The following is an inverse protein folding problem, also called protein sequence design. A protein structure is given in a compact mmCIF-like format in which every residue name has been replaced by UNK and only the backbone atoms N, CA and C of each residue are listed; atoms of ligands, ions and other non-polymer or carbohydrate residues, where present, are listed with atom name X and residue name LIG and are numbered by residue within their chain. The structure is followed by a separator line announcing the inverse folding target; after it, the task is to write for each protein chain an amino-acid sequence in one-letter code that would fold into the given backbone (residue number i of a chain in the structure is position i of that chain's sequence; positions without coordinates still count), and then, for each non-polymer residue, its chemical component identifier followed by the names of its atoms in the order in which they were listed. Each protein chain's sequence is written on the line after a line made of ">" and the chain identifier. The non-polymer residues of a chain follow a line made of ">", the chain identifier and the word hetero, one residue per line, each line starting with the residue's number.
data_IF_446009287037
#
_entry.id   IF_446009287037
#
_cell.length_a   1.000
_cell.length_b   1.000
_cell.length_c   1.000
_cell.angle_alpha   90.00
_cell.angle_beta   90.00
_cell.angle_gamma   90.00
#
_symmetry.space_group_name_H-M   'P 1'
#
loop_
_entity.id
_entity.type
_entity.pdbx_description
1 polymer ?
#
# COMPACT_ATOMS: atom_id res chain seq x y z
N UNK A 1 -3.55 -12.41 -0.55
CA UNK A 1 -3.24 -12.74 0.68
C UNK A 1 -4.50 -11.45 1.51
N UNK A 2 -5.31 -12.12 2.31
CA UNK A 2 -5.75 -10.67 3.51
C UNK A 2 -5.23 -9.82 4.09
N UNK A 3 -4.95 -8.91 4.47
CA UNK A 3 -4.74 -8.38 5.24
C UNK A 3 -4.63 -8.38 7.01
N UNK A 4 -3.77 -8.17 7.84
CA UNK A 4 -3.52 -8.21 8.96
C UNK A 4 -4.46 -7.04 9.46
N UNK A 5 -5.49 -7.08 9.21
CA UNK A 5 -6.73 -6.29 10.14
C UNK A 5 -6.45 -6.27 11.25
N UNK A 6 -6.37 -5.24 11.97
CA UNK A 6 -6.91 -5.00 13.58
C UNK A 6 -7.93 -5.15 13.88
N UNK A 7 -8.37 -5.91 14.97
CA UNK A 7 -9.37 -7.18 15.20
C UNK A 7 -10.77 -6.26 16.16
N UNK A 8 -9.96 -4.24 16.65
CA UNK A 8 -10.23 -3.90 17.73
C UNK A 8 -11.42 -2.98 16.48
N UNK A 9 -12.75 -3.01 16.89
CA UNK A 9 -13.46 -1.81 16.04
C UNK A 9 -13.30 -0.56 16.29
N UNK A 10 -13.92 -0.35 17.74
CA UNK A 10 -13.53 0.99 18.56
C UNK A 10 -12.11 1.51 18.71
N UNK A 11 -10.81 0.91 18.49
CA UNK A 11 -9.55 1.41 18.38
C UNK A 11 -9.28 3.01 16.65
N UNK A 12 -10.47 2.91 16.59
CA UNK A 12 -10.36 3.81 15.19
C UNK A 12 -9.42 3.62 13.85
N UNK A 13 -8.95 2.14 14.16
CA UNK A 13 -7.76 2.30 13.97
C UNK A 13 -8.06 1.66 12.26
N UNK A 14 -8.53 2.51 11.21
CA UNK A 14 -7.97 2.25 9.66
C UNK A 14 -6.83 1.94 9.63
N UNK A 15 -5.93 2.38 10.49
CA UNK A 15 -4.22 1.34 10.14
C UNK A 15 -4.55 -0.12 10.07
N UNK A 16 -4.07 -0.60 9.39
CA UNK A 16 -3.75 -1.73 8.80
C UNK A 16 -2.31 -2.15 9.04
N UNK A 17 -1.92 -2.98 9.29
CA UNK A 17 -0.60 -3.41 9.70
C UNK A 17 0.30 -3.61 8.30
N UNK A 18 -0.55 -3.33 7.34
CA UNK A 18 0.46 -3.72 5.78
C UNK A 18 0.74 -1.95 5.21
N UNK A 19 1.59 -2.05 4.64
CA UNK A 19 2.75 -0.79 4.11
C UNK A 19 2.88 -0.32 5.32
N UNK A 20 3.97 0.89 3.95
CA UNK A 20 4.73 2.02 4.67
C UNK A 20 4.18 2.84 5.90
N UNK A 21 2.87 2.66 6.06
CA UNK A 21 2.06 4.03 6.88
C UNK A 21 1.76 3.38 8.56
N UNK A 22 2.31 2.33 9.02
CA UNK A 22 2.35 1.48 9.91
C UNK A 22 2.53 2.04 11.46
N UNK A 23 3.36 3.09 11.21
CA UNK A 23 3.99 4.19 12.21
C UNK A 23 3.14 5.93 12.16
N UNK A 24 2.03 5.97 11.46
CA UNK A 24 1.44 6.84 12.10
C UNK A 24 2.02 7.97 10.61
N UNK A 25 2.77 8.09 10.01
CA UNK A 25 3.27 8.46 8.90
C UNK A 25 2.59 8.13 7.64
N UNK A 26 1.70 9.82 7.94
CA UNK A 26 1.13 10.04 5.98
C UNK A 26 0.17 8.88 5.70
N UNK A 27 -1.21 9.36 5.35
CA UNK A 27 -2.09 8.27 4.85
C UNK A 27 -2.20 8.99 3.65
N UNK A 28 -1.17 10.03 2.91
CA UNK A 28 -1.23 11.07 1.74
C UNK A 28 0.12 10.54 0.82
N UNK A 29 0.13 10.12 -0.28
CA UNK A 29 0.48 9.71 -1.63
C UNK A 29 0.75 11.12 -2.35
N UNK A 30 1.19 11.22 -2.96
CA UNK A 30 1.41 12.28 -4.22
C UNK A 30 1.34 11.46 -5.77
N UNK A 31 0.91 11.91 -6.29
CA UNK A 31 0.60 11.34 -8.08
C UNK A 31 2.01 11.97 -8.57
N UNK A 32 3.42 10.90 -9.18
CA UNK A 32 4.52 11.93 -9.78
C UNK A 32 5.37 11.00 -10.81
N UNK A 33 5.27 11.81 -12.35
CA UNK A 33 6.28 11.02 -12.89
C UNK A 33 7.40 10.40 -12.18
N UNK A 34 7.98 9.34 -12.02
CA UNK A 34 9.18 8.41 -12.03
C UNK A 34 9.91 7.85 -13.01
N UNK A 35 11.30 8.43 -13.37
CA UNK A 35 11.89 7.48 -13.91
C UNK A 35 12.83 6.18 -13.61
N UNK A 36 11.87 5.28 -13.99
CA UNK A 36 12.00 4.45 -13.29
C UNK A 36 11.12 3.15 -14.44
N UNK A 37 11.04 1.91 -13.91
CA UNK A 37 9.69 0.57 -14.56
C UNK A 37 9.07 0.19 -12.95
N UNK A 38 7.85 -0.55 -13.66
CA UNK A 38 6.80 -0.96 -12.64
C UNK A 38 7.84 -1.99 -11.93
N UNK A 39 8.56 -2.97 -13.02
CA UNK A 39 9.45 -4.34 -11.91
C UNK A 39 10.76 -3.82 -11.33
N UNK A 40 11.20 -2.61 -11.23
CA UNK A 40 12.11 -1.61 -10.60
C UNK A 40 11.20 -1.18 -8.93
N UNK A 41 9.96 -1.03 -9.40
CA UNK A 41 9.25 -0.56 -8.37
C UNK A 41 8.64 -1.69 -7.33
N UNK A 42 8.31 -2.71 -7.42
CA UNK A 42 7.94 -4.43 -7.08
C UNK A 42 9.33 -4.60 -6.44
N UNK A 43 10.20 -4.62 -7.53
CA UNK A 43 11.57 -4.79 -6.56
C UNK A 43 12.03 -4.18 -5.35
N UNK A 44 11.82 -2.86 -5.50
CA UNK A 44 11.95 -2.34 -4.11
C UNK A 44 10.82 -2.28 -3.15
N UNK A 45 9.36 -2.68 -3.89
CA UNK A 45 8.60 -3.16 -2.27
C UNK A 45 8.97 -4.50 -1.91
N UNK A 46 9.18 -5.29 -2.86
CA UNK A 46 9.44 -6.44 -2.74
C UNK A 46 10.94 -6.48 -1.53
N UNK A 47 11.96 -6.14 -1.65
CA UNK A 47 13.14 -5.62 -0.66
C UNK A 47 12.58 -4.72 0.35
N UNK A 48 11.89 -3.94 0.94
CA UNK A 48 11.11 -3.21 2.10
C UNK A 48 10.81 -4.41 2.62
N UNK A 49 9.78 -4.91 2.10
CA UNK A 49 8.23 -6.62 3.32
C UNK A 49 9.42 -7.27 3.64
N UNK A 50 10.90 -7.93 2.84
CA UNK A 50 11.99 -8.41 3.91
C UNK A 50 12.58 -8.17 4.83
N UNK A 51 12.39 -6.88 4.85
CA UNK A 51 13.54 -5.91 6.10
C UNK A 51 12.24 -5.70 6.63
N UNK A 52 10.68 -6.01 6.70
CA UNK A 52 9.61 -5.76 7.69
C UNK A 52 9.18 -6.50 8.26
N UNK A 53 8.22 -5.93 9.02
CA UNK A 53 7.47 -6.98 9.75
C UNK A 53 6.71 -8.63 9.03
N UNK A 54 6.56 -7.60 7.95
CA UNK A 54 6.07 -9.06 6.55
C UNK A 54 6.42 -10.25 6.44
N UNK A 55 8.21 -9.85 6.69
CA UNK A 55 8.48 -11.11 6.57
C UNK A 55 8.80 -12.48 7.52
N UNK A 56 7.85 -11.61 8.57
CA UNK A 56 7.69 -12.74 9.71
C UNK A 56 6.43 -12.93 10.03
N UNK A 57 5.82 -12.87 9.23
CA UNK A 57 3.93 -13.29 9.00
C UNK A 57 3.23 -14.02 7.96
N UNK A 58 3.76 -14.17 6.94
CA UNK A 58 3.76 -15.10 5.73
C UNK A 58 4.37 -16.52 5.80
N UNK A 59 3.40 -17.55 4.88
CA UNK A 59 3.93 -18.93 5.59
C UNK A 59 5.07 -19.03 4.35
N UNK A 60 4.81 -18.18 2.91
CA UNK A 60 5.79 -18.46 1.75
C UNK A 60 6.73 -17.42 1.54
N UNK A 61 7.84 -16.91 1.10
CA UNK A 61 8.36 -15.92 1.05
C UNK A 61 8.30 -15.26 -0.57
N UNK A 62 7.40 -16.66 -1.02
CA UNK A 62 6.78 -15.96 -2.74
C UNK A 62 5.54 -15.10 -2.47
N UNK A 63 4.86 -15.07 -1.07
CA UNK A 63 3.94 -14.14 -1.11
C UNK A 63 3.89 -12.61 -0.79
N UNK A 64 5.58 -12.94 -0.38
CA UNK A 64 5.59 -11.46 -0.41
C UNK A 64 6.06 -10.54 -2.01
N UNK A 65 6.15 -11.34 -3.09
CA UNK A 65 6.51 -11.23 -4.24
C UNK A 65 4.92 -10.55 -4.98
N UNK A 66 4.03 -11.62 -4.65
CA UNK A 66 2.75 -11.11 -4.97
C UNK A 66 2.05 -10.10 -4.45
N UNK A 67 2.32 -10.03 -3.11
CA UNK A 67 2.29 -8.66 -2.15
C UNK A 67 2.83 -7.70 -2.79
N UNK A 68 4.19 -7.43 -3.32
CA UNK A 68 4.94 -6.30 -3.86
C UNK A 68 3.96 -5.96 -4.95
N UNK A 69 3.77 -6.96 -6.07
CA UNK A 69 3.27 -6.93 -7.35
C UNK A 69 1.92 -6.28 -7.13
N UNK A 70 0.73 -6.85 -6.35
CA UNK A 70 -0.39 -6.19 -5.83
C UNK A 70 -0.35 -4.78 -5.71
N UNK A 71 0.58 -4.43 -4.45
CA UNK A 71 0.43 -2.98 -4.29
C UNK A 71 1.09 -2.10 -5.12
N UNK A 72 2.01 -2.52 -6.23
CA UNK A 72 2.67 -1.69 -6.65
C UNK A 72 1.93 -1.64 -8.28
N UNK A 73 0.86 -2.20 -8.53
CA UNK A 73 0.18 -2.37 -10.00
C UNK A 73 -1.10 -1.58 -9.49
N UNK A 74 -1.49 -1.58 -7.93
CA UNK A 74 -2.66 -1.04 -7.80
C UNK A 74 -2.35 0.61 -7.54
N UNK A 75 -1.14 0.66 -7.22
CA UNK A 75 -0.39 2.25 -7.17
C UNK A 75 -1.00 2.81 -8.37
N UNK A 76 0.19 2.18 -9.16
CA UNK A 76 0.30 2.26 -10.97
C UNK A 76 -1.34 2.76 -11.47
N UNK A 77 -1.98 1.85 -11.37
CA UNK A 77 -2.85 1.76 -11.87
C UNK A 77 -4.00 3.21 -11.73
N UNK A 78 -3.66 3.29 -10.03
CA UNK A 78 -4.66 4.71 -9.52
C UNK A 78 -4.09 5.80 -10.21
N UNK A 79 -2.39 5.99 -10.11
CA UNK A 79 -2.14 7.43 -10.62
C UNK A 79 -1.72 7.40 -11.94
N UNK A 80 -2.39 6.24 -13.05
CA UNK A 80 -2.71 6.37 -14.11
C UNK A 80 -4.37 7.51 -14.66
N UNK A 81 -5.34 7.31 -13.36
CA UNK A 81 -5.96 8.06 -13.42
C UNK A 81 -6.19 9.38 -12.86
N UNK A 82 -4.91 10.12 -12.61
CA UNK A 82 -5.33 11.42 -11.76
C UNK A 82 -3.63 11.89 -12.35
N UNK A 83 -4.06 13.80 -12.69
CA UNK A 83 -2.87 14.18 -12.69
C UNK A 83 -1.64 14.16 -11.81
N UNK A 84 -0.09 14.27 -12.58
CA UNK A 84 0.71 14.88 -11.73
C UNK A 84 1.01 15.92 -10.71
N UNK A 85 1.02 15.32 -9.40
CA UNK A 85 0.77 16.84 -8.55
C UNK A 85 -0.34 16.27 -7.72
N UNK A 86 -1.92 15.22 -8.29
CA UNK A 86 -2.18 15.11 -7.57
C UNK A 86 -2.02 14.35 -5.93
N UNK A 87 -2.80 15.01 -4.97
CA UNK A 87 -2.42 14.59 -3.40
C UNK A 87 -3.61 13.41 -3.25
N UNK A 88 -3.61 12.16 -3.15
CA UNK A 88 -4.15 11.04 -2.73
C UNK A 88 -4.68 10.65 -1.25
N UNK A 89 -5.71 10.58 -0.50
CA UNK A 89 -5.99 10.07 0.60
C UNK A 89 -5.97 8.25 0.21
N UNK A 90 -5.14 7.97 1.05
CA UNK A 90 -5.15 6.06 0.58
C UNK A 90 -5.77 5.95 2.00
N UNK A 91 -6.79 5.01 1.91
CA UNK A 91 -7.58 4.15 3.37
C UNK A 91 -7.64 3.10 2.86
N UNK A 92 -8.06 2.00 3.73
CA UNK A 92 -8.01 0.36 3.24
C UNK A 92 -9.54 0.25 4.04
N UNK A 93 -9.94 -0.52 2.59
CA UNK A 93 -11.14 -1.26 3.26
C UNK A 93 -11.62 -2.36 3.47
N UNK A 94 -11.98 -2.45 4.87
CA UNK A 94 -11.81 -3.91 5.38
C UNK A 94 -13.05 -4.88 4.73
N UNK A 95 -14.43 -4.16 4.41
CA UNK A 95 -15.21 -5.15 4.10
C UNK A 95 -15.12 -5.66 2.05
N UNK A 96 -14.04 -5.05 1.82
CA UNK A 96 -13.76 -5.18 0.10
C UNK A 96 -12.21 -6.00 0.35
N UNK A 97 -11.74 -5.96 1.41
CA UNK A 97 -10.42 -6.33 1.62
C UNK A 97 -9.16 -5.44 0.22
N UNK A 98 -9.97 -4.12 -0.12
CA UNK A 98 -8.60 -3.40 -0.98
C UNK A 98 -8.41 -1.88 -0.61
N UNK A 99 -7.26 -1.36 -0.93
CA UNK A 99 -7.09 -0.08 -0.56
C UNK A 99 -7.69 0.53 -1.96
N UNK A 100 -8.01 1.46 -0.78
CA UNK A 100 -9.31 3.01 -1.45
C UNK A 100 -8.28 4.21 -1.78
N UNK A 101 -8.31 5.22 -2.62
CA UNK A 101 -7.39 6.57 -3.05
C UNK A 101 -8.79 6.97 -3.28
N UNK A 102 -8.46 8.29 -2.20
CA UNK A 102 -10.01 9.55 -2.60
C UNK A 102 -8.52 11.04 -2.79
N UNK A 103 -9.20 12.05 -3.73
CA UNK A 103 -8.80 12.99 -3.73
C UNK A 103 -8.63 13.99 -2.84
N UNK A 104 -7.32 14.83 -2.62
CA UNK A 104 -7.62 15.24 -1.44
C UNK A 104 -8.13 16.73 -1.93
N UNK A 105 -9.51 17.24 -1.81
CA UNK A 105 -10.06 18.38 -2.43
C UNK A 105 -9.60 19.20 -0.81
N UNK A 106 -8.36 20.56 -1.08
CA UNK A 106 -8.86 21.49 -0.20
C UNK A 106 -9.87 22.51 -0.19
#
# INVERSE_FOLDING_TARGET
>A
MAPFVCPDHDCICTRVHQGIVSHGYSTKAEVRDVDTTSEALVSACRFHLDFSQWAAVVEDPAELELLAADLIDTMVQTASQHPTGTVLHMTFDRPTSTWLYTTVTT
#
